data_IF_664890506106
#
_entry.id   IF_664890506106
#
_cell.length_a   1.000
_cell.length_b   1.000
_cell.length_c   1.000
_cell.angle_alpha   90.00
_cell.angle_beta   90.00
_cell.angle_gamma   90.00
#
_symmetry.space_group_name_H-M   'P 1'
#
loop_
_entity.id
_entity.type
_entity.pdbx_description
1 polymer ?
#
# COMPACT_ATOMS: atom_id res chain seq x y z
N UNK A 1 21.18 27.14 -3.15
CA UNK A 1 21.77 26.07 -2.00
C UNK A 1 21.44 24.90 -2.89
N UNK A 2 22.30 23.95 -2.87
CA UNK A 2 22.16 22.69 -3.85
C UNK A 2 21.22 22.24 -2.56
N UNK A 3 20.10 20.95 -2.88
CA UNK A 3 19.56 20.44 -1.92
C UNK A 3 20.34 18.90 -1.11
N UNK A 4 20.10 18.40 -0.23
CA UNK A 4 20.96 17.70 0.36
C UNK A 4 21.32 16.26 -0.22
N UNK A 5 19.75 15.92 -1.18
CA UNK A 5 19.75 14.68 -1.89
C UNK A 5 20.01 14.94 -3.25
N UNK A 6 20.82 16.05 -3.93
CA UNK A 6 21.31 16.16 -5.33
C UNK A 6 22.65 15.21 -5.49
N UNK A 7 23.03 14.96 -4.28
CA UNK A 7 24.43 13.75 -4.44
C UNK A 7 24.44 12.56 -4.55
N UNK A 8 23.11 12.46 -3.88
CA UNK A 8 22.70 10.74 -3.94
C UNK A 8 21.82 10.36 -5.07
N UNK A 9 20.98 11.32 -5.55
CA UNK A 9 20.51 11.36 -6.77
C UNK A 9 21.39 11.07 -8.13
N UNK A 10 22.17 11.98 -8.27
CA UNK A 10 23.37 11.54 -9.14
C UNK A 10 24.23 10.44 -8.88
N UNK A 11 24.27 9.95 -7.81
CA UNK A 11 25.01 8.88 -7.94
C UNK A 11 24.02 7.29 -7.98
N UNK A 12 23.20 7.79 -7.74
CA UNK A 12 21.97 6.43 -8.15
C UNK A 12 21.66 6.40 -10.02
N UNK A 13 21.86 7.68 -10.36
CA UNK A 13 22.24 7.64 -12.00
C UNK A 13 22.86 7.47 -12.27
N UNK A 14 24.11 7.67 -11.67
CA UNK A 14 25.70 7.02 -12.67
C UNK A 14 25.28 5.25 -12.13
N UNK A 15 24.96 4.59 -11.03
CA UNK A 15 25.31 3.59 -11.20
C UNK A 15 23.57 2.67 -11.13
N UNK A 16 22.86 2.99 -11.86
CA UNK A 16 21.37 2.77 -11.81
C UNK A 16 21.31 1.09 -11.72
N UNK A 17 22.20 -0.12 -12.17
CA UNK A 17 22.56 -1.10 -12.24
C UNK A 17 22.83 -1.75 -10.76
N UNK A 18 23.32 -1.17 -10.17
CA UNK A 18 23.67 -1.42 -8.47
C UNK A 18 22.48 -1.45 -7.61
N UNK A 19 21.72 -0.78 -7.95
CA UNK A 19 20.46 -0.42 -7.04
C UNK A 19 19.15 -1.18 -7.88
N UNK A 20 18.43 -1.46 -6.73
CA UNK A 20 16.70 -2.74 -7.05
C UNK A 20 15.64 -1.22 -6.61
N UNK A 21 15.13 -0.56 -7.28
CA UNK A 21 14.09 0.23 -7.42
C UNK A 21 12.75 -0.51 -6.47
N UNK A 22 11.86 0.19 -5.67
CA UNK A 22 10.62 -0.47 -5.23
C UNK A 22 9.55 0.16 -6.28
N UNK A 23 8.57 -0.84 -6.97
CA UNK A 23 7.42 -0.16 -7.22
C UNK A 23 6.49 -0.28 -6.06
N UNK A 24 5.76 1.38 -6.06
CA UNK A 24 4.46 1.85 -5.29
C UNK A 24 3.36 0.83 -5.83
N UNK A 25 2.56 0.53 -4.65
CA UNK A 25 0.80 -0.68 -5.03
C UNK A 25 0.60 0.14 -5.90
N UNK A 26 0.36 -0.42 -6.95
CA UNK A 26 -1.42 -0.13 -8.10
C UNK A 26 -2.31 0.73 -7.22
N UNK A 27 -2.85 1.49 -7.71
CA UNK A 27 -4.07 1.93 -7.75
C UNK A 27 -5.40 0.71 -7.95
N UNK A 28 -4.99 -0.14 -8.24
CA UNK A 28 -6.06 -1.25 -8.32
C UNK A 28 -6.05 -1.84 -7.20
N UNK A 29 -4.67 -2.58 -6.91
CA UNK A 29 -4.06 -2.84 -5.54
C UNK A 29 -4.64 -2.57 -4.28
N UNK A 30 -4.23 -1.79 -4.40
CA UNK A 30 -4.69 -0.63 -3.60
C UNK A 30 -5.93 -0.24 -2.43
N UNK A 31 -6.84 -0.12 -4.14
CA UNK A 31 -8.45 -0.58 -3.91
C UNK A 31 -8.47 -1.99 -3.56
N UNK A 32 -8.02 -3.17 -3.99
CA UNK A 32 -8.15 -4.54 -3.46
C UNK A 32 -7.97 -4.56 -1.54
N UNK A 33 -7.21 -3.75 -1.38
CA UNK A 33 -6.66 -3.88 -0.16
C UNK A 33 -7.92 -3.15 0.76
N UNK A 34 -8.52 -2.04 0.33
CA UNK A 34 -9.48 -1.42 1.08
C UNK A 34 -11.02 -2.58 1.09
N UNK A 35 -11.19 -3.26 -0.41
CA UNK A 35 -12.30 -4.61 -0.29
C UNK A 35 -12.15 -5.64 1.15
N UNK A 36 -10.95 -5.74 0.64
CA UNK A 36 -10.32 -6.71 1.64
C UNK A 36 -10.36 -6.89 3.29
N UNK A 37 -10.32 -5.89 3.06
CA UNK A 37 -10.42 -4.94 4.62
C UNK A 37 -11.79 -5.14 5.00
N UNK A 38 -12.40 -4.14 4.00
CA UNK A 38 -14.32 -4.52 4.45
C UNK A 38 -14.73 -5.72 5.02
N UNK A 39 -14.06 -6.52 3.97
CA UNK A 39 -14.60 -7.76 3.81
C UNK A 39 -14.50 -8.94 5.08
N UNK A 40 -13.54 -8.11 5.85
CA UNK A 40 -13.16 -9.16 6.58
C UNK A 40 -13.21 -8.55 8.46
N UNK A 41 -13.87 -7.34 8.50
CA UNK A 41 -14.39 -7.00 9.94
C UNK A 41 -15.60 -7.52 10.40
N UNK A 42 -15.08 -7.85 12.07
CA UNK A 42 -16.24 -8.02 12.73
C UNK A 42 -17.45 -7.36 12.82
N UNK A 43 -17.16 -5.89 12.72
CA UNK A 43 -18.66 -5.37 12.91
C UNK A 43 -19.24 -5.18 11.54
N UNK A 44 -20.30 -5.96 11.13
CA UNK A 44 -21.19 -6.13 10.32
C UNK A 44 -21.86 -3.99 9.87
N UNK A 45 -21.98 -3.91 10.71
CA UNK A 45 -23.01 -2.14 10.16
C UNK A 45 -21.64 -1.56 9.49
N UNK A 46 -20.48 -1.38 10.21
CA UNK A 46 -19.25 -0.94 9.83
C UNK A 46 -19.11 -1.38 8.13
N UNK A 47 -19.09 -2.86 8.20
CA UNK A 47 -19.00 -3.77 7.12
C UNK A 47 -19.75 -3.26 5.76
N UNK A 48 -21.14 -3.21 5.93
CA UNK A 48 -21.88 -2.95 5.29
C UNK A 48 -21.76 -1.09 4.55
N UNK A 49 -21.35 -0.16 5.53
CA UNK A 49 -20.97 1.29 5.44
C UNK A 49 -19.53 1.03 4.54
N UNK A 50 -18.55 0.13 4.64
CA UNK A 50 -17.49 0.46 4.05
C UNK A 50 -17.93 -0.09 2.29
N UNK A 51 -18.01 -1.22 2.39
CA UNK A 51 -18.83 -1.84 1.22
C UNK A 51 -19.22 -1.00 0.33
N UNK A 52 -20.49 -0.18 0.62
CA UNK A 52 -21.26 0.88 0.24
C UNK A 52 -20.44 2.00 -0.01
N UNK A 53 -19.47 2.45 0.62
CA UNK A 53 -18.93 3.49 0.17
C UNK A 53 -17.26 3.15 -0.91
N UNK A 54 -17.19 1.48 -0.75
CA UNK A 54 -16.45 1.30 -2.36
C UNK A 54 -17.06 1.41 -3.26
N UNK A 55 -18.49 0.76 -3.32
CA UNK A 55 -19.24 0.67 -4.51
C UNK A 55 -20.07 2.17 -4.80
N UNK A 56 -19.56 2.99 -4.20
CA UNK A 56 -19.68 4.88 -4.96
C UNK A 56 -18.61 5.54 -5.61
N UNK A 57 -19.30 6.83 -6.06
CA UNK A 57 -18.14 7.65 -6.98
C UNK A 57 -17.51 8.25 -5.63
N UNK A 58 -15.98 8.09 -5.91
CA UNK A 58 -14.78 8.65 -5.26
C UNK A 58 -14.52 7.53 -4.15
N UNK A 59 -14.58 6.10 -4.39
CA UNK A 59 -14.35 5.39 -3.27
C UNK A 59 -13.32 5.50 -2.15
N UNK A 60 -12.56 5.83 -2.19
CA UNK A 60 -11.32 6.43 -1.66
C UNK A 60 -11.51 7.22 -0.44
N UNK A 61 -12.15 8.35 -0.93
CA UNK A 61 -12.81 9.45 -0.26
C UNK A 61 -13.53 8.73 0.87
N UNK A 62 -14.04 8.23 0.26
CA UNK A 62 -15.31 7.62 1.20
C UNK A 62 -15.10 6.87 2.17
N UNK A 63 -14.71 5.82 2.12
CA UNK A 63 -13.92 4.29 2.59
C UNK A 63 -13.09 5.20 3.76
N UNK A 64 -12.50 6.45 3.57
CA UNK A 64 -11.62 6.75 4.73
C UNK A 64 -12.45 7.22 5.29
N UNK A 65 -13.72 8.36 4.86
CA UNK A 65 -14.85 8.43 6.08
C UNK A 65 -15.51 8.29 7.32
N UNK A 66 -15.93 7.05 6.04
CA UNK A 66 -15.94 5.50 7.43
C UNK A 66 -15.50 5.32 8.21
N UNK A 67 -13.93 5.07 8.07
CA UNK A 67 -12.96 4.81 8.86
C UNK A 67 -12.24 5.31 9.51
N UNK A 68 -12.31 7.02 9.70
CA UNK A 68 -12.16 8.11 10.32
C UNK A 68 -12.40 8.60 11.38
N UNK A 69 -14.36 7.67 11.27
CA UNK A 69 -15.31 8.05 12.27
C UNK A 69 -15.45 6.15 12.76
N UNK A 70 -14.34 5.66 12.76
CA UNK A 70 -15.00 4.20 13.01
C UNK A 70 -14.33 3.51 14.61
N UNK A 71 -13.93 4.65 15.64
CA UNK A 71 -13.19 4.20 17.05
C UNK A 71 -12.04 3.66 16.57
N UNK A 72 -11.41 2.18 16.79
CA UNK A 72 -10.94 1.18 16.84
C UNK A 72 -10.40 0.71 15.68
N UNK A 73 -11.64 0.83 14.77
CA UNK A 73 -11.41 0.54 13.49
C UNK A 73 -10.42 0.76 12.28
N UNK A 74 -10.16 2.30 12.83
CA UNK A 74 -9.39 3.01 12.28
C UNK A 74 -8.02 2.85 12.59
N UNK A 75 -7.52 1.97 13.69
CA UNK A 75 -6.18 1.68 13.55
C UNK A 75 -5.96 0.62 13.43
N UNK A 76 -7.24 -1.03 13.40
CA UNK A 76 -6.94 -1.92 12.79
C UNK A 76 -6.53 -1.98 11.14
N UNK A 77 -7.26 -0.74 10.37
CA UNK A 77 -7.44 -0.11 9.19
C UNK A 77 -6.05 -0.15 8.58
N UNK A 78 -5.40 1.04 9.49
CA UNK A 78 -3.79 1.05 9.03
C UNK A 78 -2.75 0.33 9.62
N UNK A 79 -2.94 -0.74 10.47
CA UNK A 79 -2.20 -2.42 10.71
C UNK A 79 -2.61 -3.09 9.51
N UNK A 80 -3.58 -3.13 9.21
CA UNK A 80 -3.71 -4.01 7.79
C UNK A 80 -3.13 -3.75 6.77
N UNK A 81 -3.17 -2.24 6.61
CA UNK A 81 -2.78 -1.57 5.13
C UNK A 81 -0.83 -1.56 5.64
N UNK A 82 -0.47 -1.45 6.20
CA UNK A 82 0.87 -1.41 6.70
C UNK A 82 1.64 -2.67 6.51
N UNK A 83 0.74 -3.55 7.16
CA UNK A 83 0.94 -5.17 6.82
C UNK A 83 1.45 -5.61 5.22
N UNK A 84 0.03 -4.96 4.14
CA UNK A 84 -0.08 -5.77 3.30
C UNK A 84 1.13 -4.42 2.55
N UNK A 85 1.66 -3.28 3.08
CA UNK A 85 2.54 -2.89 2.73
C UNK A 85 4.27 -3.57 2.33
N UNK A 86 4.28 -3.89 3.70
CA UNK A 86 5.50 -4.79 4.49
C UNK A 86 5.73 -5.84 3.23
N UNK A 87 4.33 -6.94 3.39
CA UNK A 87 4.42 -7.96 2.17
C UNK A 87 4.69 -7.44 0.32
N UNK A 88 3.76 -6.51 0.59
CA UNK A 88 4.70 -6.43 -1.25
C UNK A 88 5.74 -5.91 -1.20
N UNK A 89 6.53 -5.21 -0.44
CA UNK A 89 7.95 -4.82 -0.14
C UNK A 89 8.66 -6.10 -0.19
N UNK A 90 8.42 -7.40 0.55
CA UNK A 90 8.96 -8.57 0.61
C UNK A 90 9.29 -9.26 -0.37
N UNK A 91 7.58 -9.43 -0.96
CA UNK A 91 7.19 -9.99 -2.24
C UNK A 91 8.38 -9.58 -3.75
N UNK A 92 8.75 -8.09 -3.56
CA UNK A 92 9.85 -7.53 -4.65
C UNK A 92 10.92 -7.86 -4.21
N UNK A 93 11.48 -8.19 -2.65
CA UNK A 93 12.69 -8.49 -2.46
C UNK A 93 12.83 -9.88 -2.96
N UNK A 94 11.70 -10.98 -2.69
CA UNK A 94 12.25 -12.29 -3.04
C UNK A 94 11.92 -12.69 -4.29
N UNK A 95 11.34 -12.32 -5.46
CA UNK A 95 11.07 -11.82 -6.71
C UNK A 95 12.31 -11.45 -7.14
N UNK A 96 13.22 -10.64 -7.23
CA UNK A 96 14.51 -10.36 -7.61
C UNK A 96 15.52 -11.30 -6.73
N UNK A 97 15.66 -11.72 -5.66
CA UNK A 97 16.88 -12.62 -5.36
C UNK A 97 16.50 -14.18 -6.40
N UNK A 98 15.10 -14.42 -6.57
CA UNK A 98 14.91 -15.80 -6.97
C UNK A 98 15.44 -15.25 -8.73
N UNK A 99 15.41 -14.32 -9.33
CA UNK A 99 15.98 -14.33 -10.30
C UNK A 99 17.70 -14.10 -10.48
N UNK A 100 18.45 -13.76 -9.76
CA UNK A 100 19.54 -13.85 -9.34
C UNK A 100 20.20 -15.65 -9.32
N UNK A 101 19.35 -16.18 -9.02
CA UNK A 101 19.69 -17.65 -8.62
C UNK A 101 19.56 -18.42 -9.76
N UNK A 102 19.15 -17.92 -11.14
CA UNK A 102 19.50 -19.01 -12.36
C UNK A 102 20.46 -17.95 -13.25
N UNK A 103 21.07 -17.02 -12.92
CA UNK A 103 22.30 -16.54 -13.83
C UNK A 103 23.62 -17.11 -13.47
#
# INVERSE_FOLDING_TARGET
>A
DEEPWEEVLKEIEEHLNDYFEFDGISPRDSFNIMVDFAENIDNLRLQERLINALNKSKPYRNFKWQIDSSGEYRQKWFDFKKNRYIKWVIKQIEDYNSLDVNE
#
